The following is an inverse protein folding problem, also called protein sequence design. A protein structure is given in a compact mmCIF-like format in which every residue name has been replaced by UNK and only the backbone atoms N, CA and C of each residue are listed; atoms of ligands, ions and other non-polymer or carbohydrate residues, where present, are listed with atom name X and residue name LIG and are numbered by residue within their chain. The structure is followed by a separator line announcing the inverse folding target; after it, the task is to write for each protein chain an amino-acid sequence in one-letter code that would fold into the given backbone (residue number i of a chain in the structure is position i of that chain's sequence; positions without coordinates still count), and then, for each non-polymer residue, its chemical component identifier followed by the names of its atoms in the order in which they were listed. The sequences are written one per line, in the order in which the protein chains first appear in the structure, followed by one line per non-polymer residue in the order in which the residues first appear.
data_IF_504538922559
#
_entry.id   IF_504538922559
#
_cell.length_a   1.000
_cell.length_b   1.000
_cell.length_c   1.000
_cell.angle_alpha   90.00
_cell.angle_beta   90.00
_cell.angle_gamma   90.00
#
_symmetry.space_group_name_H-M   'P 1'
#
loop_
_entity.id
_entity.type
_entity.pdbx_description
1 polymer ?
#
# COMPACT_ATOMS: atom_id res chain seq x y z
N UNK A 1 25.36 21.95 31.52
CA UNK A 1 25.24 22.76 30.84
C UNK A 1 24.60 21.10 29.09
N UNK A 2 23.15 20.58 29.15
CA UNK A 2 22.87 19.63 28.40
C UNK A 2 23.01 20.06 27.16
N UNK A 3 24.26 19.52 26.28
CA UNK A 3 24.07 19.52 24.92
C UNK A 3 22.67 19.67 24.49
N UNK A 4 21.94 20.73 23.59
CA UNK A 4 20.81 20.99 22.65
C UNK A 4 20.55 19.32 22.04
N UNK A 5 19.65 18.90 22.15
CA UNK A 5 18.97 17.23 21.69
C UNK A 5 19.29 17.25 19.61
N UNK A 6 20.54 17.49 18.92
CA UNK A 6 20.83 17.80 17.77
C UNK A 6 20.17 16.39 17.01
N UNK A 7 19.98 15.07 17.75
CA UNK A 7 19.26 14.24 17.60
C UNK A 7 17.77 14.04 17.01
N UNK A 8 17.10 15.04 17.43
CA UNK A 8 15.92 15.11 17.44
C UNK A 8 14.98 15.67 16.01
N UNK A 9 16.23 16.63 15.35
CA UNK A 9 15.63 17.52 14.71
C UNK A 9 15.33 17.03 13.21
N UNK A 10 16.36 15.56 13.12
CA UNK A 10 15.92 14.61 11.53
C UNK A 10 14.88 13.89 11.72
N UNK A 11 15.04 13.34 13.10
CA UNK A 11 13.43 12.37 13.47
C UNK A 11 12.30 13.40 13.50
N UNK A 12 12.27 14.56 13.55
CA UNK A 12 11.11 15.43 13.59
C UNK A 12 10.92 15.92 11.89
N UNK A 13 11.82 15.94 11.24
CA UNK A 13 11.63 16.27 9.69
C UNK A 13 11.68 14.99 9.06
N UNK A 14 11.59 13.54 9.61
CA UNK A 14 11.50 12.47 8.68
C UNK A 14 9.65 12.07 8.96
N UNK A 15 9.49 12.34 10.38
CA UNK A 15 7.89 11.91 10.72
C UNK A 15 7.14 13.36 10.10
N UNK A 16 7.65 14.11 9.77
CA UNK A 16 6.58 14.81 9.06
C UNK A 16 6.76 15.05 7.67
N UNK A 17 7.60 14.25 6.87
CA UNK A 17 7.78 14.05 5.49
C UNK A 17 6.99 12.72 5.21
N UNK A 18 7.11 12.11 6.18
CA UNK A 18 5.99 10.58 6.46
C UNK A 18 4.59 11.03 6.04
N UNK A 19 4.29 12.13 7.04
CA UNK A 19 2.69 12.42 7.43
C UNK A 19 2.70 13.40 6.21
N UNK A 20 3.49 14.14 5.62
CA UNK A 20 2.65 14.77 4.32
C UNK A 20 2.62 13.91 3.25
N UNK A 21 3.81 12.87 3.01
CA UNK A 21 3.48 11.81 2.21
C UNK A 21 2.41 10.89 2.42
N UNK A 22 1.76 10.62 3.11
CA UNK A 22 0.50 10.05 3.30
C UNK A 22 -0.49 10.87 3.20
N UNK A 23 -0.76 12.50 3.71
CA UNK A 23 -1.84 12.80 3.55
C UNK A 23 -1.75 13.53 2.09
N UNK A 24 -0.67 13.20 0.88
CA UNK A 24 -0.46 13.54 -0.08
C UNK A 24 -0.92 12.49 -1.46
N UNK A 25 -0.60 11.49 -0.59
CA UNK A 25 -1.38 9.74 -1.29
C UNK A 25 -2.59 9.59 -0.79
N UNK A 26 -3.63 9.82 0.17
CA UNK A 26 -4.85 9.23 0.76
C UNK A 26 -5.84 10.29 1.28
N UNK A 27 -5.44 11.36 0.78
CA UNK A 27 -6.55 12.83 1.16
C UNK A 27 -7.70 13.29 0.10
N UNK A 28 -6.47 12.84 -1.41
CA UNK A 28 -7.31 12.86 -2.51
C UNK A 28 -8.37 12.32 -2.88
N UNK A 29 -8.62 10.85 -2.05
CA UNK A 29 -9.58 9.75 -2.36
C UNK A 29 -10.29 10.35 -0.86
N UNK A 30 -10.41 11.60 -0.51
CA UNK A 30 -11.28 11.71 0.57
C UNK A 30 -12.24 12.71 0.30
N UNK A 31 -13.19 12.23 -0.47
CA UNK A 31 -14.09 13.11 -2.10
C UNK A 31 -15.25 13.93 -1.04
N UNK A 32 -15.17 13.98 0.31
CA UNK A 32 -16.34 14.80 0.90
C UNK A 32 -15.63 16.42 1.83
N UNK A 33 -14.11 15.96 2.00
CA UNK A 33 -13.27 17.35 1.51
C UNK A 33 -12.96 18.18 0.40
N UNK A 34 -13.52 17.55 -0.78
CA UNK A 34 -13.42 18.78 -1.86
C UNK A 34 -11.82 18.47 -2.47
N UNK A 35 -10.69 18.11 -1.82
CA UNK A 35 -9.34 18.37 -2.53
C UNK A 35 -8.78 17.34 -3.14
N UNK A 36 -8.66 18.09 -4.63
CA UNK A 36 -8.04 17.33 -5.30
C UNK A 36 -6.84 17.16 -5.63
N UNK A 37 -6.02 16.70 -6.66
CA UNK A 37 -4.43 16.44 -6.29
C UNK A 37 -3.87 17.14 -7.88
N UNK A 38 -3.15 18.53 -7.14
CA UNK A 38 -2.66 19.01 -8.50
C UNK A 38 -1.43 17.90 -8.43
N UNK A 39 -1.03 17.96 -10.01
CA UNK A 39 0.45 17.50 -10.57
C UNK A 39 1.89 18.07 -9.70
N UNK A 40 1.47 19.29 -9.30
CA UNK A 40 2.49 19.89 -8.23
C UNK A 40 2.41 19.73 -6.89
N UNK A 41 1.33 19.00 -6.63
CA UNK A 41 1.74 18.64 -5.33
C UNK A 41 2.87 16.68 -5.20
N UNK A 42 2.28 15.96 -5.97
CA UNK A 42 2.94 14.94 -6.71
C UNK A 42 4.32 15.39 -6.99
N UNK A 43 5.02 16.07 -7.50
CA UNK A 43 6.06 16.31 -8.19
C UNK A 43 7.34 16.75 -6.68
N UNK A 44 6.03 17.64 -6.08
CA UNK A 44 6.69 18.36 -4.91
C UNK A 44 7.30 17.30 -4.01
N UNK A 45 6.53 16.37 -3.55
CA UNK A 45 6.42 15.44 -3.04
C UNK A 45 7.35 13.99 -3.19
N UNK A 46 7.59 13.86 -4.20
CA UNK A 46 8.99 13.30 -5.01
C UNK A 46 10.00 13.81 -4.52
N UNK A 47 10.24 15.17 -4.88
CA UNK A 47 11.25 16.27 -4.37
C UNK A 47 12.05 16.04 -2.80
N UNK A 48 10.63 16.13 -2.14
CA UNK A 48 11.09 15.73 -0.77
C UNK A 48 11.48 14.78 -0.61
N UNK A 49 10.97 13.71 -0.55
CA UNK A 49 11.22 11.85 -0.54
C UNK A 49 12.47 11.68 -1.07
N UNK A 50 13.00 12.78 -2.36
CA UNK A 50 14.27 11.88 -2.47
C UNK A 50 15.50 12.47 -2.03
N UNK A 51 15.42 14.03 -1.59
CA UNK A 51 16.41 14.58 -1.15
C UNK A 51 15.95 14.64 0.35
N UNK A 52 14.87 13.87 1.07
CA UNK A 52 15.12 12.92 2.24
C UNK A 52 15.89 11.66 2.29
N UNK A 53 15.82 10.92 1.55
CA UNK A 53 15.89 9.61 1.46
C UNK A 53 17.84 10.24 1.27
N UNK A 54 18.65 10.90 0.22
CA UNK A 54 19.53 11.14 -0.27
C UNK A 54 20.21 11.68 1.44
N UNK A 55 19.77 12.48 1.89
CA UNK A 55 20.56 12.83 3.22
C UNK A 55 20.37 11.95 4.19
N UNK A 56 19.35 10.65 4.34
CA UNK A 56 19.19 9.84 5.11
C UNK A 56 20.17 8.89 4.45
N UNK A 57 21.36 8.74 3.64
CA UNK A 57 22.29 7.81 3.05
C UNK A 57 21.97 6.48 2.63
N UNK A 58 20.83 7.05 2.22
CA UNK A 58 19.77 5.27 2.12
C UNK A 58 20.89 4.12 1.90
N UNK A 59 21.98 4.08 1.04
CA UNK A 59 22.85 3.07 0.63
C UNK A 59 23.90 2.62 1.54
N UNK A 60 23.69 3.13 2.67
CA UNK A 60 24.36 2.77 3.94
C UNK A 60 23.65 1.88 4.80
N UNK A 61 22.16 1.91 4.59
CA UNK A 61 21.43 1.01 5.25
C UNK A 61 20.49 0.02 4.61
N UNK A 62 21.52 -0.42 3.53
CA UNK A 62 20.23 -1.25 2.08
C UNK A 62 21.71 -2.20 1.73
N UNK A 63 21.78 -3.38 1.54
CA UNK A 63 22.53 -4.14 0.59
C UNK A 63 22.88 -3.76 -0.55
N UNK A 64 23.86 -3.85 -1.12
CA UNK A 64 24.31 -3.11 -2.47
C UNK A 64 23.20 -3.60 -3.74
N UNK A 65 22.69 -4.76 -3.40
CA UNK A 65 21.58 -5.48 -4.33
C UNK A 65 20.96 -4.26 -4.19
N UNK A 66 20.03 -4.47 -2.96
CA UNK A 66 19.01 -3.83 -3.16
C UNK A 66 18.91 -2.48 -3.71
N UNK A 67 19.95 -1.64 -3.31
CA UNK A 67 19.99 0.16 -3.86
C UNK A 67 20.28 -0.28 -5.31
N UNK A 68 21.11 -1.17 -6.29
CA UNK A 68 21.27 -1.36 -7.23
C UNK A 68 19.40 -1.54 -7.71
N UNK A 69 18.92 -2.34 -7.39
CA UNK A 69 17.77 -2.79 -8.03
C UNK A 69 16.40 -1.10 -8.01
N UNK A 70 16.85 -0.70 -7.18
CA UNK A 70 15.87 0.50 -6.81
C UNK A 70 16.63 1.74 -7.81
N UNK A 71 17.79 1.68 -7.93
CA UNK A 71 18.48 2.26 -8.94
C UNK A 71 18.05 2.30 -9.77
N UNK A 72 18.33 1.18 -10.39
CA UNK A 72 18.18 0.89 -11.71
C UNK A 72 16.73 1.45 -12.34
N UNK A 73 15.46 0.76 -11.25
CA UNK A 73 14.29 1.43 -11.41
C UNK A 73 14.36 2.89 -11.78
N UNK A 74 14.55 3.94 -10.46
CA UNK A 74 14.57 5.17 -10.57
C UNK A 74 15.19 5.29 -12.18
N UNK A 75 16.47 5.08 -12.31
CA UNK A 75 16.55 5.50 -13.49
C UNK A 75 15.95 4.98 -15.05
N UNK A 76 15.21 3.76 -14.67
CA UNK A 76 14.17 3.79 -15.94
C UNK A 76 12.88 4.52 -15.64
N UNK A 77 12.59 5.40 -14.48
CA UNK A 77 11.29 6.16 -14.90
C UNK A 77 11.71 7.90 -14.74
N UNK A 78 12.98 7.84 -14.87
CA UNK A 78 13.42 9.02 -15.32
C UNK A 78 13.92 8.92 -16.52
N UNK A 79 14.32 7.96 -16.87
CA UNK A 79 14.80 7.73 -18.85
C UNK A 79 13.05 7.87 -19.29
N UNK A 80 12.74 7.24 -19.40
CA UNK A 80 10.98 6.82 -19.46
C UNK A 80 10.35 8.37 -19.51
N UNK A 81 10.19 9.16 -18.69
CA UNK A 81 9.73 10.32 -18.58
C UNK A 81 10.74 11.29 -19.62
N UNK A 82 11.98 11.67 -19.69
CA UNK A 82 12.59 12.33 -20.63
C UNK A 82 12.44 11.40 -21.92
N UNK A 83 12.21 10.38 -22.55
CA UNK A 83 11.93 10.24 -23.38
C UNK A 83 10.47 10.28 -24.29
N UNK A 84 9.35 10.43 -23.54
CA UNK A 84 8.46 10.56 -23.67
C UNK A 84 7.99 12.26 -23.54
N UNK A 85 8.61 13.10 -22.76
CA UNK A 85 8.67 14.34 -22.88
C UNK A 85 8.99 14.80 -24.13
N UNK A 86 10.10 14.14 -24.48
CA UNK A 86 11.02 14.60 -26.14
C UNK A 86 9.85 13.96 -27.25
N UNK A 87 9.32 12.78 -27.53
CA UNK A 87 8.50 12.70 -28.16
C UNK A 87 7.03 13.08 -28.41
N UNK A 88 6.96 13.54 -27.16
CA UNK A 88 5.26 14.34 -27.19
C UNK A 88 5.17 15.64 -26.41
N UNK A 89 4.89 15.86 -25.24
CA UNK A 89 5.26 17.15 -24.19
C UNK A 89 5.32 16.95 -22.75
N UNK A 90 6.21 17.96 -22.05
CA UNK A 90 6.28 17.64 -20.63
C UNK A 90 5.43 16.97 -20.12
N UNK A 91 4.04 17.61 -20.22
CA UNK A 91 2.87 17.36 -19.66
C UNK A 91 2.32 15.64 -19.87
N UNK A 92 2.65 15.08 -20.79
CA UNK A 92 2.16 13.96 -20.99
C UNK A 92 3.25 12.57 -20.74
N UNK A 93 4.59 13.31 -20.73
CA UNK A 93 5.27 12.46 -19.96
C UNK A 93 5.65 12.71 -18.47
N UNK A 94 4.99 13.14 -17.96
CA UNK A 94 4.89 13.57 -16.39
C UNK A 94 3.32 12.68 -16.06
N UNK A 95 2.27 12.56 -16.77
CA UNK A 95 0.92 12.30 -16.91
C UNK A 95 1.01 10.57 -16.59
N UNK A 96 1.82 10.24 -17.26
CA UNK A 96 2.76 8.60 -17.60
C UNK A 96 4.11 8.03 -16.61
N UNK A 97 4.57 8.81 -16.04
CA UNK A 97 5.59 8.45 -15.29
C UNK A 97 5.99 9.03 -13.99
N UNK A 98 5.17 9.80 -13.30
CA UNK A 98 4.96 10.61 -12.33
C UNK A 98 4.36 9.63 -11.27
N UNK A 99 3.57 8.66 -11.34
CA UNK A 99 3.30 7.41 -10.45
C UNK A 99 4.46 6.32 -10.19
N UNK A 100 5.40 6.05 -11.26
CA UNK A 100 6.41 5.81 -10.98
C UNK A 100 7.61 6.23 -10.22
N UNK A 101 7.78 7.70 -10.61
CA UNK A 101 8.74 8.48 -9.80
C UNK A 101 8.18 8.44 -8.16
N UNK A 102 7.00 8.48 -7.81
CA UNK A 102 6.51 8.70 -6.58
C UNK A 102 6.74 7.35 -6.07
N UNK A 103 6.18 6.02 -6.61
CA UNK A 103 6.74 4.67 -6.32
C UNK A 103 7.85 4.76 -5.83
N UNK A 104 9.30 5.12 -6.76
CA UNK A 104 10.58 4.86 -6.62
C UNK A 104 10.62 5.77 -4.97
N UNK A 105 10.78 7.19 -5.49
CA UNK A 105 10.75 7.99 -4.00
C UNK A 105 10.50 7.19 -2.51
N UNK A 106 9.12 7.09 -2.47
CA UNK A 106 8.44 6.16 -1.57
C UNK A 106 9.37 5.49 -1.27
N UNK A 107 9.41 4.13 -2.26
CA UNK A 107 10.54 2.91 -1.80
C UNK A 107 11.96 3.37 -1.40
N UNK A 108 12.36 4.45 -1.84
CA UNK A 108 13.65 4.96 -1.17
C UNK A 108 13.50 5.49 -0.18
N UNK A 109 12.54 6.22 0.49
CA UNK A 109 12.66 6.66 1.49
C UNK A 109 12.11 5.67 2.84
N UNK A 110 11.34 4.31 2.51
CA UNK A 110 10.75 3.17 2.92
C UNK A 110 12.50 2.49 3.42
N UNK A 111 13.18 2.44 2.68
CA UNK A 111 14.55 1.64 2.88
C UNK A 111 15.60 2.58 3.81
N UNK A 112 15.11 3.99 3.31
CA UNK A 112 16.17 5.16 4.19
C UNK A 112 15.71 4.95 5.54
N UNK A 113 15.12 4.97 6.14
CA UNK A 113 14.34 5.60 7.22
C UNK A 113 13.61 4.61 7.91
N UNK A 114 12.82 3.35 7.45
CA UNK A 114 11.71 2.60 8.27
C UNK A 114 12.38 2.03 9.41
N UNK A 115 13.79 1.97 9.27
CA UNK A 115 14.47 0.64 10.39
C UNK A 115 14.62 1.46 11.26
N UNK A 116 14.75 3.02 11.44
CA UNK A 116 14.95 3.58 12.75
C UNK A 116 13.63 4.05 13.06
N UNK A 117 13.27 4.34 12.06
CA UNK A 117 11.66 4.95 12.36
C UNK A 117 10.33 4.32 12.70
N UNK A 118 10.27 3.35 12.23
CA UNK A 118 9.10 2.06 12.60
C UNK A 118 8.47 2.11 13.78
N UNK A 119 8.97 2.34 14.49
CA UNK A 119 7.73 2.44 15.65
C UNK A 119 7.06 3.49 15.61
N UNK A 120 7.52 5.00 15.03
CA UNK A 120 6.80 5.89 14.80
C UNK A 120 5.94 6.06 14.01
N UNK A 121 6.30 5.26 12.64
CA UNK A 121 5.86 5.10 11.49
C UNK A 121 4.33 4.46 11.90
N UNK A 122 4.51 3.28 12.10
CA UNK A 122 2.96 2.19 12.75
C UNK A 122 2.74 2.92 13.44
N UNK A 123 2.85 3.83 15.01
CA UNK A 123 1.74 4.76 15.38
C UNK A 123 1.56 5.43 14.73
N UNK A 124 1.83 6.62 13.51
CA UNK A 124 0.84 7.21 12.99
C UNK A 124 -0.25 6.61 12.20
N UNK A 125 0.06 5.42 11.48
CA UNK A 125 -0.26 4.86 10.35
C UNK A 125 -1.30 4.25 11.33
N UNK A 126 -1.30 3.59 12.55
CA UNK A 126 -2.84 3.40 13.25
C UNK A 126 -3.37 4.22 13.53
N UNK A 127 -2.79 5.01 14.28
CA UNK A 127 -3.16 6.38 14.84
C UNK A 127 -4.46 7.03 13.76
N UNK A 128 -3.55 7.13 12.77
CA UNK A 128 -4.18 7.83 11.22
C UNK A 128 -5.44 6.64 10.64
N UNK A 129 -5.61 5.34 10.36
CA UNK A 129 -6.13 4.54 10.39
C UNK A 129 -7.51 4.45 10.90
N UNK A 130 -7.60 4.41 12.52
CA UNK A 130 -8.30 4.79 13.46
C UNK A 130 -8.96 6.19 13.69
N UNK A 131 -8.34 7.26 12.42
CA UNK A 131 -8.93 8.18 12.93
C UNK A 131 -10.15 8.77 11.35
N UNK A 132 -9.67 7.62 10.76
CA UNK A 132 -10.29 7.19 8.90
C UNK A 132 -11.52 6.26 9.61
N UNK A 133 -11.50 5.31 10.28
CA UNK A 133 -12.28 4.08 10.37
C UNK A 133 -13.44 5.46 11.32
N UNK A 134 -13.54 5.85 12.62
CA UNK A 134 -14.08 6.83 13.20
C UNK A 134 -14.86 7.85 12.25
N UNK A 135 -14.08 8.71 11.54
CA UNK A 135 -14.70 9.27 10.13
C UNK A 135 -15.55 8.67 9.17
N UNK A 136 -15.46 7.73 9.03
CA UNK A 136 -16.32 6.60 8.55
C UNK A 136 -17.99 5.98 9.06
N UNK A 137 -17.70 5.81 9.84
CA UNK A 137 -18.57 5.55 10.92
C UNK A 137 -19.71 6.78 11.52
N UNK A 138 -18.84 7.85 11.83
CA UNK A 138 -19.78 9.24 11.64
C UNK A 138 -20.49 9.37 10.89
N UNK A 139 -19.57 9.70 9.35
CA UNK A 139 -20.47 9.69 7.85
C UNK A 139 -21.17 8.71 7.77
N UNK A 140 -21.28 7.19 8.14
CA UNK A 140 -22.46 6.37 8.06
C UNK A 140 -23.17 6.84 9.27
N UNK A 141 -23.30 7.45 10.53
CA UNK A 141 -24.36 7.47 11.41
C UNK A 141 -25.08 8.63 10.86
N UNK A 142 -24.90 9.52 10.46
CA UNK A 142 -25.30 10.78 9.55
C UNK A 142 -25.97 10.96 8.55
N UNK A 143 -25.87 9.74 7.56
CA UNK A 143 -25.65 9.52 6.09
C UNK A 143 -25.54 10.52 5.02
N UNK A 144 -24.27 10.46 5.50
CA UNK A 144 -23.49 11.53 4.45
C UNK A 144 -22.43 10.44 3.19
N UNK A 145 -22.83 10.50 2.48
CA UNK A 145 -22.20 10.13 0.97
C UNK A 145 -21.13 10.69 0.86
N UNK A 146 -19.98 10.02 -0.03
CA UNK A 146 -18.81 11.11 -0.52
C UNK A 146 -20.06 11.22 -2.26
N UNK A 147 -19.55 12.59 -2.13
CA UNK A 147 -20.21 13.07 -3.56
C UNK A 147 -20.22 12.33 -4.87
N UNK A 148 -21.63 11.48 -5.38
CA UNK A 148 -21.64 10.64 -6.12
C UNK A 148 -20.91 11.05 -7.70
N UNK A 149 -20.10 11.72 -7.97
CA UNK A 149 -19.41 12.27 -9.18
C UNK A 149 -18.27 11.58 -9.04
N UNK A 150 -17.13 11.12 -7.90
CA UNK A 150 -16.00 10.33 -7.94
C UNK A 150 -16.23 8.71 -7.91
N UNK A 151 -17.28 8.33 -7.27
CA UNK A 151 -17.19 7.10 -7.32
C UNK A 151 -17.76 5.93 -8.39
N UNK A 152 -18.79 6.88 -9.21
CA UNK A 152 -19.78 5.98 -10.16
C UNK A 152 -21.17 6.38 -9.77
N UNK A 153 -21.87 5.32 -10.82
CA UNK A 153 -23.04 5.49 -10.61
C UNK A 153 -23.49 4.67 -8.98
N UNK A 154 -24.54 5.07 -8.37
CA UNK A 154 -24.93 4.52 -6.80
C UNK A 154 -25.28 3.14 -6.52
N UNK A 155 -25.84 2.80 -7.81
CA UNK A 155 -26.49 1.24 -8.19
C UNK A 155 -25.08 0.54 -8.14
N UNK A 156 -24.49 0.75 -9.26
CA UNK A 156 -23.42 -0.41 -9.81
C UNK A 156 -22.25 0.14 -8.33
N UNK A 157 -21.82 1.04 -7.94
CA UNK A 157 -20.37 1.54 -6.44
C UNK A 157 -21.66 1.08 -5.61
N UNK A 158 -22.39 1.26 -4.98
CA UNK A 158 -22.91 1.66 -3.66
C UNK A 158 -22.44 2.64 -2.52
N UNK A 159 -23.32 2.60 -1.34
CA UNK A 159 -22.85 4.24 -0.53
C UNK A 159 -20.87 3.66 0.08
N UNK A 160 -20.31 4.09 -0.50
CA UNK A 160 -18.64 3.84 -0.53
C UNK A 160 -18.27 5.46 0.07
N UNK A 161 -18.30 5.32 1.64
CA UNK A 161 -17.79 6.86 2.48
C UNK A 161 -16.12 6.81 2.11
N UNK A 162 -15.37 6.15 1.98
CA UNK A 162 -14.21 5.77 1.71
C UNK A 162 -13.49 5.24 0.40
N UNK A 163 -12.95 5.48 -0.08
CA UNK A 163 -11.97 5.26 -1.27
C UNK A 163 -11.11 4.07 -1.18
N UNK A 164 -11.16 3.44 -2.36
CA UNK A 164 -10.42 1.70 -1.91
C UNK A 164 -8.73 1.94 -1.57
N UNK A 165 -8.15 2.71 -1.78
CA UNK A 165 -6.69 3.45 -1.58
C UNK A 165 -7.23 3.42 -0.17
N UNK A 166 -7.70 4.39 0.53
CA UNK A 166 -7.78 4.67 1.84
C UNK A 166 -8.42 3.39 2.91
N UNK A 167 -9.32 2.25 1.83
CA UNK A 167 -9.43 1.37 2.70
C UNK A 167 -8.35 0.30 3.00
N UNK A 168 -7.61 0.10 1.90
CA UNK A 168 -6.14 -0.98 2.15
C UNK A 168 -5.86 -0.09 3.06
N UNK A 169 -5.71 1.32 2.99
CA UNK A 169 -4.73 1.59 4.52
C UNK A 169 -5.24 1.25 5.70
N UNK A 170 -6.41 0.91 5.75
CA UNK A 170 -7.09 0.55 7.19
C UNK A 170 -6.59 -1.12 7.15
N UNK A 171 -6.76 -1.94 6.20
CA UNK A 171 -5.77 -3.17 6.07
C UNK A 171 -4.32 -3.15 6.67
N UNK A 172 -3.99 -1.94 6.44
CA UNK A 172 -2.15 -1.85 6.67
C UNK A 172 -2.12 -1.46 8.41
N UNK A 173 -3.08 -0.73 8.66
CA UNK A 173 -3.21 -0.31 10.07
C UNK A 173 -3.68 -1.41 10.84
N UNK A 174 -4.68 -2.15 10.65
CA UNK A 174 -5.17 -3.85 10.95
C UNK A 174 -3.83 -4.37 11.12
N UNK A 175 -3.24 -4.86 10.00
CA UNK A 175 -1.96 -5.46 10.31
C UNK A 175 -0.80 -4.85 11.37
N UNK A 176 -0.63 -3.66 11.05
CA UNK A 176 0.26 -3.47 12.47
C UNK A 176 -0.31 -3.42 13.92
N UNK A 177 -1.92 -3.06 13.68
CA UNK A 177 -2.11 -2.99 15.51
C UNK A 177 -2.02 -4.83 16.18
N UNK A 178 -1.73 -6.17 14.75
CA UNK A 178 -1.79 -7.20 15.51
C UNK A 178 -0.44 -7.32 15.56
N UNK A 179 0.49 -6.57 15.07
CA UNK A 179 2.03 -7.47 15.11
C UNK A 179 3.22 -5.92 15.72
N UNK A 180 2.86 -5.14 16.10
CA UNK A 180 3.55 -4.05 16.40
C UNK A 180 3.29 -4.29 18.00
N UNK A 181 3.73 -4.12 19.31
CA UNK A 181 4.17 -3.61 20.72
C UNK A 181 4.38 -1.86 20.18
N UNK A 182 3.05 -1.30 21.20
CA UNK A 182 2.91 0.01 20.91
C UNK A 182 2.13 0.53 22.00
N UNK A 183 1.65 1.90 22.30
CA UNK A 183 1.14 2.47 22.99
C UNK A 183 -0.53 2.07 23.18
N UNK A 184 -1.18 1.14 22.51
CA UNK A 184 -1.84 0.71 22.23
C UNK A 184 -2.68 -0.70 22.47
N UNK A 185 -1.72 -0.97 23.76
CA UNK A 185 -1.57 -2.31 23.94
C UNK A 185 -2.87 -2.98 24.64
N UNK A 186 -3.18 -2.50 25.16
CA UNK A 186 -4.76 -2.15 25.81
C UNK A 186 -5.73 -2.67 25.70
N UNK A 187 -5.85 -1.43 24.19
CA UNK A 187 -7.05 -1.48 23.20
C UNK A 187 -6.74 -2.23 21.61
N UNK A 188 -5.57 -3.11 21.45
CA UNK A 188 -5.61 -3.40 20.72
C UNK A 188 -6.26 -3.74 20.09
N UNK A 189 -6.98 -5.03 20.92
CA UNK A 189 -8.25 -5.78 19.98
C UNK A 189 -9.67 -4.91 19.57
N UNK A 190 -9.55 -3.81 20.24
CA UNK A 190 -10.85 -2.88 19.82
C UNK A 190 -10.32 -2.27 18.31
N UNK A 191 -9.34 -1.33 18.28
CA UNK A 191 -8.46 -0.74 17.23
C UNK A 191 -8.95 -1.89 16.27
N UNK A 192 -7.85 -3.52 16.20
CA UNK A 192 -8.09 -3.72 15.43
C UNK A 192 -9.40 -4.42 14.60
N UNK A 193 -10.47 -4.77 15.70
CA UNK A 193 -11.72 -5.00 15.04
C UNK A 193 -12.16 -3.82 14.94
N UNK A 194 -12.52 -2.27 15.00
CA UNK A 194 -12.43 -1.24 14.70
C UNK A 194 -12.62 -1.03 13.03
N UNK A 195 -11.14 -1.06 12.89
CA UNK A 195 -10.22 -0.98 11.52
C UNK A 195 -10.45 -2.36 10.74
N UNK A 196 -10.65 -3.49 10.89
CA UNK A 196 -11.08 -4.90 10.01
C UNK A 196 -12.73 -4.31 9.62
N UNK A 197 -13.68 -4.17 10.33
CA UNK A 197 -15.10 -3.72 10.65
C UNK A 197 -14.86 -2.83 9.03
N UNK A 198 -14.26 -1.36 9.79
CA UNK A 198 -14.43 -0.54 8.89
C UNK A 198 -14.15 -0.65 6.95
N UNK A 199 -13.01 -0.92 6.99
CA UNK A 199 -12.64 -2.02 5.89
C UNK A 199 -13.77 -2.59 4.80
N UNK A 200 -14.78 -3.68 6.03
CA UNK A 200 -15.78 -4.22 5.37
C UNK A 200 -17.24 -3.17 5.06
N UNK A 201 -17.24 -2.36 5.77
CA UNK A 201 -18.16 -1.27 5.49
C UNK A 201 -17.88 -0.02 4.73
N UNK A 202 -16.47 -0.31 4.10
CA UNK A 202 -15.81 1.00 2.86
C UNK A 202 -16.64 -0.25 1.52
N UNK A 203 -17.03 -1.10 1.70
CA UNK A 203 -17.93 -1.41 0.39
C UNK A 203 -16.89 -1.94 -0.94
N UNK A 204 -15.28 -1.77 -0.67
CA UNK A 204 -14.37 -1.79 -1.64
C UNK A 204 -13.98 -3.38 -1.76
N UNK A 205 -14.37 -4.28 -2.46
CA UNK A 205 -13.80 -5.58 -3.51
C UNK A 205 -12.07 -5.88 -3.38
N UNK A 206 -11.88 -4.51 -3.83
CA UNK A 206 -9.94 -5.32 -4.03
C UNK A 206 -9.56 -5.32 -2.55
N UNK A 207 -9.91 -4.14 -1.44
CA UNK A 207 -9.98 -3.68 0.25
C UNK A 207 -10.38 -5.08 0.45
N UNK A 208 -11.77 -5.80 0.35
CA UNK A 208 -12.31 -7.08 0.86
C UNK A 208 -11.05 -8.11 0.66
N UNK A 209 -10.67 -8.36 0.00
CA UNK A 209 -9.37 -9.55 -0.80
C UNK A 209 -8.36 -9.35 -0.43
N UNK A 210 -7.87 -7.66 -0.31
CA UNK A 210 -6.51 -7.38 1.34
C UNK A 210 -6.90 -8.05 2.28
N UNK A 211 -7.81 -7.07 2.84
CA UNK A 211 -8.07 -7.93 4.09
C UNK A 211 -8.39 -9.61 4.53
N UNK A 212 -9.08 -10.56 3.72
CA UNK A 212 -9.32 -11.62 3.42
C UNK A 212 -7.74 -12.50 3.98
N UNK A 213 -6.77 -11.93 2.57
CA UNK A 213 -5.84 -12.46 3.13
C UNK A 213 -4.89 -12.09 4.14
N UNK A 214 -4.87 -10.99 4.53
CA UNK A 214 -4.35 -10.71 5.68
C UNK A 214 -4.51 -10.97 6.83
N UNK A 215 -6.09 -11.63 7.10
CA UNK A 215 -6.82 -11.98 7.95
C UNK A 215 -6.23 -13.72 8.23
N UNK A 216 -5.96 -14.06 6.88
CA UNK A 216 -5.38 -15.82 6.98
C UNK A 216 -4.48 -15.58 7.26
N UNK A 217 -3.57 -14.66 7.26
CA UNK A 217 -1.85 -14.24 7.64
C UNK A 217 -1.72 -14.41 9.13
N UNK A 218 -2.77 -13.62 9.07
CA UNK A 218 -2.74 -13.48 10.74
C UNK A 218 -3.05 -14.58 11.90
N UNK A 219 -4.33 -15.39 11.24
CA UNK A 219 -4.55 -16.51 11.46
C UNK A 219 -3.53 -17.64 11.79
N UNK A 220 -2.74 -17.40 10.64
CA UNK A 220 -1.80 -18.45 10.96
C UNK A 220 -0.43 -17.80 11.89
N UNK A 221 -0.73 -16.74 12.00
CA UNK A 221 0.37 -16.42 12.97
C UNK A 221 0.13 -16.97 14.48
N UNK A 222 -1.15 -16.51 14.91
CA UNK A 222 -2.63 -16.62 16.13
C UNK A 222 -2.00 -17.91 16.74
N UNK A 223 -1.79 -19.25 15.59
CA UNK A 223 -2.08 -20.58 15.26
C UNK A 223 -0.54 -20.61 16.08
N UNK A 224 0.35 -20.19 15.18
CA UNK A 224 1.60 -20.38 15.57
C UNK A 224 2.70 -19.70 16.81
N UNK A 225 1.76 -18.80 17.18
CA UNK A 225 2.26 -17.71 18.38
C UNK A 225 1.42 -17.44 19.66
N UNK A 226 2.16 -18.33 20.49
CA UNK A 226 1.64 -17.91 21.96
C UNK A 226 0.72 -16.60 22.23
N UNK A 227 1.93 -15.62 22.14
CA UNK A 227 1.93 -14.22 22.63
C UNK A 227 1.08 -13.70 22.17
N UNK A 228 0.33 -13.93 20.81
CA UNK A 228 -0.51 -13.22 19.94
C UNK A 228 -1.78 -13.51 20.75
N UNK A 229 -2.28 -14.51 21.33
CA UNK A 229 -3.65 -15.41 21.26
C UNK A 229 -4.22 -14.55 21.90
N UNK A 230 -3.89 -13.50 22.96
CA UNK A 230 -5.29 -12.69 22.94
C UNK A 230 -5.64 -11.45 22.59
N UNK A 231 -5.11 -11.34 21.19
CA UNK A 231 -5.46 -10.57 20.29
C UNK A 231 -6.35 -11.59 19.17
N UNK A 232 -6.51 -12.49 19.24
CA UNK A 232 -8.19 -13.42 18.46
C UNK A 232 -9.21 -12.81 18.52
N UNK A 233 -9.22 -11.57 19.46
CA UNK A 233 -10.80 -11.44 19.70
C UNK A 233 -10.77 -9.88 18.08
N UNK A 234 -9.50 -9.78 18.17
CA UNK A 234 -9.45 -8.35 17.06
C UNK A 234 -9.02 -9.03 15.80
N UNK A 235 -9.26 -10.46 15.38
CA UNK A 235 -8.85 -11.40 13.86
C UNK A 235 -10.16 -11.67 13.80
N UNK A 236 -10.98 -12.17 14.79
CA UNK A 236 -12.54 -13.18 15.09
C UNK A 236 -13.44 -12.23 14.54
N UNK A 237 -13.71 -11.07 15.01
CA UNK A 237 -14.57 -10.18 15.03
C UNK A 237 -14.55 -9.28 13.81
N UNK A 238 -13.79 -8.97 12.89
CA UNK A 238 -13.79 -9.16 11.73
C UNK A 238 -14.03 -9.64 10.58
N UNK A 239 -13.28 -11.06 10.60
CA UNK A 239 -13.54 -12.43 10.18
C UNK A 239 -15.06 -12.75 10.13
N UNK A 240 -16.36 -12.85 11.31
CA UNK A 240 -17.38 -13.24 11.34
C UNK A 240 -18.27 -12.30 11.06
N UNK A 241 -17.70 -10.99 11.01
CA UNK A 241 -18.79 -9.90 10.55
C UNK A 241 -18.34 -9.55 8.78
N UNK A 242 -17.25 -10.32 7.97
CA UNK A 242 -16.97 -10.50 6.56
C UNK A 242 -18.02 -11.88 6.08
N UNK A 243 -18.12 -12.78 6.97
CA UNK A 243 -18.51 -13.75 6.86
C UNK A 243 -20.26 -13.89 6.92
N UNK A 244 -20.76 -12.84 7.95
CA UNK A 244 -22.04 -12.71 8.06
C UNK A 244 -22.33 -11.45 6.43
N UNK A 245 -21.61 -10.45 6.35
CA UNK A 245 -21.73 -9.66 5.14
C UNK A 245 -21.81 -10.23 3.94
N UNK A 246 -21.25 -11.75 3.79
CA UNK A 246 -21.80 -12.35 2.68
C UNK A 246 -22.37 -13.74 2.62
N UNK A 247 -22.49 -14.05 3.78
CA UNK A 247 -23.64 -15.12 3.78
C UNK A 247 -25.48 -14.86 4.10
N UNK A 248 -25.41 -13.42 4.75
CA UNK A 248 -26.79 -13.34 4.51
C UNK A 248 -27.40 -12.66 3.66
N UNK A 249 -26.57 -12.22 3.11
CA UNK A 249 -27.69 -11.75 0.95
C UNK A 249 -27.99 -13.43 0.54
N UNK A 250 -27.26 -14.28 0.57
CA UNK A 250 -27.62 -15.41 -0.01
C UNK A 250 -28.66 -15.65 0.56
N UNK A 251 -28.93 -15.82 1.94
CA UNK A 251 -29.95 -16.17 3.00
C UNK A 251 -31.25 -16.02 2.94
N UNK A 252 -30.66 -14.43 2.94
CA UNK A 252 -32.14 -13.79 3.34
C UNK A 252 -32.45 -13.00 1.99
N UNK A 253 -31.94 -12.58 0.47
CA UNK A 253 -32.14 -11.78 -0.18
C UNK A 253 -31.45 -10.43 0.39
N UNK A 254 -31.46 -9.79 1.36
CA UNK A 254 -31.27 -8.57 1.95
C UNK A 254 -29.77 -8.70 2.07
N UNK A 255 -29.20 -7.51 2.19
CA UNK A 255 -27.52 -6.85 2.51
C UNK A 255 -27.78 -6.07 3.97
N UNK A 256 -26.95 -6.36 4.49
CA UNK A 256 -26.64 -6.38 5.85
C UNK A 256 -25.69 -4.62 5.98
N UNK A 257 -24.82 -4.57 4.32
CA UNK A 257 -24.03 -3.32 4.32
C UNK A 257 -25.46 -2.16 4.42
N UNK A 258 -24.87 -0.89 4.41
CA UNK A 258 -25.75 0.43 4.06
C UNK A 258 -25.52 0.41 2.41
N UNK A 259 -27.13 0.85 2.51
CA UNK A 259 -27.52 0.80 0.96
C UNK A 259 -27.37 2.62 0.73
N UNK A 260 -27.54 3.18 -0.98
CA UNK A 260 -28.09 4.69 -1.03
C UNK A 260 -29.10 4.99 -0.91
N UNK A 261 -30.15 4.49 -0.91
CA UNK A 261 -31.63 5.14 -1.66
C UNK A 261 -32.67 4.59 -1.24
N UNK A 262 -32.79 4.32 0.33
CA UNK A 262 -34.05 3.96 0.95
C UNK A 262 -35.07 2.81 -0.12
N UNK A 263 -34.43 2.12 -1.33
CA UNK A 263 -34.74 0.91 -2.21
C UNK A 263 -35.01 -0.46 -1.14
N UNK A 264 -35.85 -0.78 -1.10
CA UNK A 264 -36.64 -2.14 -0.69
C UNK A 264 -35.45 -3.46 -1.11
N UNK A 265 -35.07 -3.26 -1.90
CA UNK A 265 -34.34 -4.65 -2.61
C UNK A 265 -32.57 -4.71 -2.18
N UNK A 266 -32.46 -5.42 -1.36
CA UNK A 266 -31.29 -5.03 -0.59
C UNK A 266 -30.34 -6.01 -1.18
N UNK A 267 -29.85 -5.78 -2.49
CA UNK A 267 -28.78 -6.68 -2.98
C UNK A 267 -27.26 -6.28 -2.48
N UNK A 268 -26.64 -6.95 -2.53
CA UNK A 268 -24.93 -6.24 -2.70
C UNK A 268 -24.52 -5.25 -3.82
N UNK A 269 -24.00 -4.10 -3.68
CA UNK A 269 -24.09 -3.19 -4.74
C UNK A 269 -23.40 -4.21 -6.14
N UNK A 270 -23.73 -3.81 -7.05
CA UNK A 270 -23.43 -4.84 -8.48
C UNK A 270 -21.58 -4.80 -8.18
N UNK A 271 -21.14 -3.71 -8.16
CA UNK A 271 -19.71 -3.57 -8.23
C UNK A 271 -19.15 -4.90 -7.40
N UNK A 272 -19.99 -5.20 -6.22
CA UNK A 272 -19.53 -6.31 -5.35
C UNK A 272 -19.66 -7.71 -5.43
N UNK A 273 -20.20 -8.46 -6.25
CA UNK A 273 -20.49 -9.50 -6.96
C UNK A 273 -20.50 -9.22 -8.44
N UNK A 274 -20.45 -8.72 -9.08
CA UNK A 274 -20.10 -8.74 -10.08
C UNK A 274 -18.60 -9.09 -11.19
N UNK A 275 -18.69 -10.15 -12.22
CA UNK A 275 -18.02 -10.61 -12.76
C UNK A 275 -17.60 -9.67 -14.11
N UNK A 276 -17.74 -8.33 -14.55
CA UNK A 276 -17.63 -7.94 -15.52
C UNK A 276 -16.62 -6.94 -15.19
N UNK A 277 -16.28 -6.80 -13.78
CA UNK A 277 -14.71 -6.02 -13.75
C UNK A 277 -14.01 -6.53 -13.61
N UNK A 278 -14.07 -7.88 -13.61
CA UNK A 278 -13.07 -8.86 -13.49
C UNK A 278 -12.62 -8.91 -14.97
N UNK A 279 -13.64 -9.30 -15.87
CA UNK A 279 -13.17 -9.42 -17.11
C UNK A 279 -12.61 -7.94 -18.20
N UNK A 280 -13.02 -6.63 -17.78
CA UNK A 280 -12.49 -6.00 -17.86
C UNK A 280 -11.01 -5.90 -18.26
N UNK A 281 -10.53 -6.44 -16.51
CA UNK A 281 -8.99 -6.36 -16.34
C UNK A 281 -8.64 -7.81 -16.79
N UNK A 282 -8.82 -8.62 -17.41
CA UNK A 282 -8.62 -9.21 -17.97
C UNK A 282 -8.70 -9.36 -19.68
N UNK A 283 -9.35 -8.32 -20.01
CA UNK A 283 -9.58 -7.66 -21.13
C UNK A 283 -8.43 -6.87 -21.91
N UNK A 284 -7.65 -5.80 -20.43
CA UNK A 284 -6.73 -5.15 -20.16
C UNK A 284 -5.97 -6.26 -20.73
N UNK A 285 -5.48 -6.60 -19.62
CA UNK A 285 -3.87 -7.19 -19.84
C UNK A 285 -4.12 -8.59 -21.34
N UNK A 286 -5.14 -8.61 -21.79
CA UNK A 286 -5.11 -9.55 -23.17
C UNK A 286 -4.30 -8.68 -23.98
N UNK A 287 -5.36 -7.25 -24.05
CA UNK A 287 -4.86 -6.17 -24.66
C UNK A 287 -3.63 -5.38 -25.03
N UNK A 288 -2.83 -5.78 -23.87
CA UNK A 288 -1.67 -5.11 -23.59
C UNK A 288 -0.61 -6.58 -24.26
N UNK A 289 -1.54 -7.44 -24.04
CA UNK A 289 -0.38 -8.88 -24.36
C UNK A 289 0.10 -9.14 -25.82
N UNK A 290 -1.48 -9.00 -26.30
CA UNK A 290 -1.50 -8.94 -28.14
C UNK A 290 -1.49 -7.42 -28.73
N UNK A 291 -0.56 -6.63 -27.95
CA UNK A 291 -0.43 -5.28 -28.88
C UNK A 291 0.64 -5.97 -29.64
N UNK A 292 1.10 -4.96 -31.12
CA UNK A 292 1.96 -5.18 -32.03
C UNK A 292 3.18 -3.92 -31.33
N UNK A 293 4.37 -5.07 -30.67
CA UNK A 293 4.96 -4.34 -30.45
C UNK A 293 6.77 -5.27 -30.35
N UNK A 294 7.43 -4.55 -30.93
CA UNK A 294 8.97 -4.61 -31.41
C UNK A 294 9.51 -5.53 -30.17
N UNK A 295 10.45 -6.43 -30.51
CA UNK A 295 11.35 -7.42 -29.00
C UNK A 295 11.54 -6.27 -27.82
N UNK A 296 12.21 -4.83 -28.44
CA UNK A 296 12.50 -3.90 -27.93
C UNK A 296 11.67 -3.64 -26.96
N UNK A 297 10.61 -2.79 -27.38
CA UNK A 297 9.18 -2.82 -26.68
C UNK A 297 8.54 -3.10 -25.68
N UNK A 298 9.16 -5.19 -26.15
CA UNK A 298 8.64 -6.07 -24.71
C UNK A 298 9.49 -5.71 -24.33
N UNK A 299 10.48 -5.95 -24.35
CA UNK A 299 11.79 -5.78 -23.14
C UNK A 299 12.01 -4.76 -22.22
N UNK A 300 11.71 -3.47 -22.48
CA UNK A 300 11.49 -2.21 -21.82
C UNK A 300 10.69 -1.18 -21.80
N UNK A 301 9.39 -1.91 -22.19
CA UNK A 301 7.88 -1.25 -22.49
C UNK A 301 8.25 -0.23 -22.75
N UNK A 302 7.65 1.13 -21.81
CA UNK A 302 7.88 2.88 -22.63
C UNK A 302 9.24 3.30 -22.13
N UNK A 303 9.80 3.14 -21.84
CA UNK A 303 11.07 3.54 -21.02
C UNK A 303 11.69 3.94 -22.21
N UNK A 304 11.98 3.64 -23.38
CA UNK A 304 12.49 4.28 -24.74
C UNK A 304 12.47 4.79 -25.02
N UNK A 305 10.80 4.95 -24.90
CA UNK A 305 9.83 5.79 -25.85
C UNK A 305 8.19 5.21 -25.67
N UNK A 306 7.32 6.40 -26.27
CA UNK A 306 6.14 5.59 -26.39
C UNK A 306 5.60 4.49 -27.36
N UNK A 307 5.05 3.12 -26.43
CA UNK A 307 4.85 1.92 -27.07
C UNK A 307 3.37 2.12 -27.18
N UNK A 308 2.84 1.98 -28.80
CA UNK A 308 1.52 1.63 -28.72
C UNK A 308 0.83 0.85 -27.72
N UNK A 309 0.10 1.44 -26.79
CA UNK A 309 -0.92 1.49 -25.67
C UNK A 309 -2.23 1.97 -25.75
N UNK A 310 -3.19 0.70 -26.78
CA UNK A 310 -4.23 1.04 -27.26
C UNK A 310 -5.36 0.65 -26.10
N UNK A 311 -6.40 1.49 -25.30
CA UNK A 311 -6.94 1.59 -24.26
C UNK A 311 -8.64 0.55 -24.83
N UNK A 312 -9.23 -0.54 -23.95
CA UNK A 312 -10.32 -0.98 -24.69
C UNK A 312 -11.49 0.38 -24.63
N UNK A 313 -11.77 0.33 -26.10
CA UNK A 313 -12.67 1.03 -26.07
C UNK A 313 -12.37 2.80 -26.51
N UNK A 314 -10.85 3.25 -26.63
CA UNK A 314 -10.56 4.69 -27.55
C UNK A 314 -9.56 4.44 -28.39
N UNK A 315 -10.08 4.99 -29.32
CA UNK A 315 -9.24 5.66 -30.29
C UNK A 315 -8.05 6.67 -30.30
N UNK A 316 -8.40 7.27 -28.42
CA UNK A 316 -7.71 8.38 -27.58
C UNK A 316 -6.43 7.71 -26.80
N UNK A 317 -5.42 8.30 -26.98
CA UNK A 317 -4.05 7.52 -25.98
C UNK A 317 -4.64 8.25 -24.53
N UNK A 318 -5.12 7.49 -24.07
CA UNK A 318 -6.50 7.73 -22.86
C UNK A 318 -6.10 9.15 -21.97
N UNK A 319 -7.12 9.49 -21.81
CA UNK A 319 -7.33 11.27 -21.46
C UNK A 319 -7.70 11.11 -19.81
N UNK A 320 -8.34 9.78 -19.64
CA UNK A 320 -9.17 9.36 -18.14
C UNK A 320 -8.20 7.75 -17.54
N UNK A 321 -7.22 7.99 -16.94
CA UNK A 321 -6.59 6.85 -16.43
C UNK A 321 -7.69 6.27 -15.28
N UNK A 322 -7.95 5.08 -15.61
CA UNK A 322 -9.00 4.23 -14.65
C UNK A 322 -8.32 4.05 -13.62
N UNK A 323 -8.45 4.45 -12.75
CA UNK A 323 -7.95 3.42 -11.22
C UNK A 323 -8.26 2.17 -11.29
N UNK A 324 -8.75 1.45 -11.83
CA UNK A 324 -8.61 -0.21 -11.84
C UNK A 324 -8.04 -0.70 -12.84
N UNK A 325 -7.05 0.67 -13.52
CA UNK A 325 -6.62 -0.66 -14.73
C UNK A 325 -5.20 0.08 -14.97
N UNK A 326 -4.67 1.04 -14.06
CA UNK A 326 -3.25 2.09 -13.83
C UNK A 326 -2.24 0.99 -13.89
N UNK A 327 -2.20 0.06 -12.47
CA UNK A 327 -1.38 -1.38 -12.47
C UNK A 327 -0.99 -2.21 -13.36
N UNK A 328 -2.01 -2.36 -14.55
CA UNK A 328 -1.67 -2.75 -16.04
C UNK A 328 -0.92 -2.14 -16.70
N UNK A 329 -1.46 -0.69 -16.90
CA UNK A 329 -0.95 0.17 -18.05
C UNK A 329 1.01 0.47 -17.26
N UNK A 330 1.19 0.84 -16.26
CA UNK A 330 2.03 1.49 -15.26
C UNK A 330 2.87 0.25 -15.29
N UNK A 331 2.27 -1.24 -15.10
CA UNK A 331 3.52 -2.29 -14.96
C UNK A 331 3.78 -2.75 -16.92
N UNK A 332 3.00 -2.43 -17.58
CA UNK A 332 3.02 -2.77 -19.27
C UNK A 332 4.21 -1.31 -19.37
N UNK A 333 4.79 -0.15 -19.13
CA UNK A 333 5.41 0.63 -18.96
C UNK A 333 6.44 0.48 -19.07
N UNK A 334 6.78 -0.67 -18.33
CA UNK A 334 8.16 -0.97 -17.03
C UNK A 334 8.86 -2.12 -18.25
N UNK A 335 8.42 -2.70 -19.06
CA UNK A 335 8.25 -4.20 -19.99
C UNK A 335 8.47 -5.24 -18.95
N UNK A 336 9.21 -6.41 -19.41
CA UNK A 336 9.35 -7.64 -18.94
C UNK A 336 10.53 -7.16 -18.12
N UNK A 337 11.83 -6.82 -18.08
CA UNK A 337 12.44 -6.25 -17.04
C UNK A 337 12.18 -5.47 -15.71
N UNK A 338 11.80 -4.40 -16.12
CA UNK A 338 11.16 -3.35 -15.11
C UNK A 338 10.28 -4.44 -14.05
N UNK A 339 9.21 -4.86 -14.67
CA UNK A 339 8.08 -5.75 -13.97
C UNK A 339 8.64 -7.38 -13.16
N UNK A 340 10.25 -7.48 -14.01
CA UNK A 340 10.92 -8.41 -13.29
C UNK A 340 11.46 -8.06 -11.90
N UNK A 341 12.14 -6.99 -12.03
CA UNK A 341 12.56 -6.11 -11.28
C UNK A 341 11.98 -5.62 -10.27
N UNK A 342 10.34 -4.99 -10.04
CA UNK A 342 9.61 -5.40 -9.04
C UNK A 342 9.46 -6.57 -8.44
N UNK A 343 8.94 -7.81 -9.31
CA UNK A 343 8.82 -9.27 -8.80
C UNK A 343 9.95 -9.24 -7.74
N UNK A 344 11.23 -9.13 -7.86
CA UNK A 344 12.55 -9.65 -7.20
C UNK A 344 12.34 -8.30 -5.82
N UNK A 345 12.25 -7.44 -5.90
CA UNK A 345 12.02 -6.28 -4.84
C UNK A 345 10.63 -7.34 -3.78
N UNK A 346 9.45 -7.26 -4.63
CA UNK A 346 8.78 -7.74 -4.00
C UNK A 346 9.14 -9.18 -3.31
N UNK A 347 9.53 -10.22 -3.70
CA UNK A 347 9.49 -11.16 -3.34
C UNK A 347 10.75 -11.20 -2.21
N UNK A 348 11.77 -10.20 -2.63
CA UNK A 348 12.99 -10.25 -1.42
C UNK A 348 12.04 -9.42 -0.22
N UNK A 349 10.89 -8.46 -0.20
CA UNK A 349 10.68 -8.10 0.82
C UNK A 349 9.96 -8.81 1.85
N UNK A 350 8.76 -9.46 0.64
CA UNK A 350 8.15 -10.85 1.51
C UNK A 350 8.07 -11.94 1.92
N UNK A 351 9.45 -12.88 1.33
CA UNK A 351 9.66 -14.06 1.56
C UNK A 351 10.41 -14.35 2.06
N UNK A 352 11.54 -13.54 2.17
CA UNK A 352 12.90 -13.63 3.13
C UNK A 352 12.51 -12.97 4.80
N UNK A 353 12.74 -14.04 5.32
CA UNK A 353 12.72 -14.00 6.89
C UNK A 353 11.32 -13.59 7.69
N UNK A 354 10.63 -14.00 8.44
CA UNK A 354 9.78 -13.68 9.53
C UNK A 354 10.15 -13.25 10.92
N UNK A 355 11.31 -13.10 11.01
CA UNK A 355 11.37 -13.05 12.38
C UNK A 355 11.53 -12.32 13.27
N UNK A 356 11.05 -10.99 12.99
CA UNK A 356 10.41 -9.20 13.46
C UNK A 356 9.24 -8.94 13.50
N UNK A 357 8.51 -9.01 12.18
CA UNK A 357 8.03 -7.96 11.24
C UNK A 357 7.01 -8.51 10.77
N UNK A 358 5.61 -9.59 10.76
CA UNK A 358 5.32 -10.40 10.14
C UNK A 358 4.45 -9.17 9.46
N UNK A 359 3.88 -7.81 9.78
CA UNK A 359 2.95 -7.03 9.30
C UNK A 359 2.98 -7.11 8.08
N UNK A 360 4.46 -6.68 7.94
CA UNK A 360 4.62 -6.27 6.51
C UNK A 360 4.94 -7.10 5.19
N UNK A 361 5.48 -8.22 5.44
CA UNK A 361 4.95 -9.33 4.69
C UNK A 361 3.79 -9.78 4.37
N UNK A 362 2.64 -9.70 5.45
CA UNK A 362 1.45 -10.59 5.30
C UNK A 362 0.69 -9.45 5.06
N UNK A 363 1.07 -8.05 4.92
CA UNK A 363 0.08 -6.57 4.34
C UNK A 363 1.21 -7.03 2.97
N UNK A 364 2.18 -7.00 2.20
CA UNK A 364 2.25 -6.96 1.33
C UNK A 364 1.24 -8.01 -0.15
N UNK A 365 1.55 -9.39 0.91
CA UNK A 365 0.68 -9.88 -0.06
C UNK A 365 -0.56 -9.89 0.19
N UNK A 366 -1.52 -8.66 1.01
CA UNK A 366 -3.06 -8.01 0.75
C UNK A 366 -2.92 -7.20 -0.33
N UNK A 367 -1.73 -6.30 -0.28
CA UNK A 367 -1.53 -5.09 -1.28
C UNK A 367 -1.65 -5.85 -2.62
N UNK A 368 -0.89 -7.16 -2.84
CA UNK A 368 -0.84 -8.22 -4.05
C UNK A 368 -2.13 -8.37 -4.49
N UNK A 369 -3.04 -8.98 -3.62
CA UNK A 369 -4.74 -9.34 -3.79
C UNK A 369 -5.23 -7.99 -4.23
N UNK A 370 -4.72 -6.47 -3.04
CA UNK A 370 -5.63 -5.76 -4.06
C UNK A 370 -5.37 -5.37 -4.89
N UNK A 371 -4.03 -5.09 -5.77
CA UNK A 371 -3.42 -5.10 -6.78
C UNK A 371 -4.32 -5.75 -7.98
N UNK A 372 -4.64 -6.98 -7.97
CA UNK A 372 -6.03 -7.68 -9.02
C UNK A 372 -7.01 -6.75 -9.28
N UNK A 373 -7.40 -5.89 -8.52
CA UNK A 373 -8.72 -4.89 -8.66
C UNK A 373 -8.52 -3.64 -8.36
N UNK A 374 -7.45 -3.14 -8.00
CA UNK A 374 -7.55 -1.71 -8.16
C UNK A 374 -5.89 -1.44 -8.25
N UNK A 375 -5.54 -0.12 -8.45
CA UNK A 375 -4.35 0.38 -8.53
C UNK A 375 -3.64 0.70 -7.14
N UNK A 376 -2.22 -0.02 -7.40
CA UNK A 376 -1.52 0.50 -5.85
C UNK A 376 -1.47 1.82 -5.55
N UNK A 377 -1.87 2.23 -4.47
CA UNK A 377 -1.31 3.89 -4.22
C UNK A 377 0.48 3.72 -3.73
N UNK A 378 0.77 4.97 -4.12
CA UNK A 378 2.00 5.21 -3.73
C UNK A 378 3.04 4.95 -2.52
N UNK A 379 2.08 4.88 -1.74
CA UNK A 379 2.20 4.50 -0.12
C UNK A 379 2.60 3.09 -0.07
N UNK A 380 2.47 2.13 -0.81
CA UNK A 380 2.73 0.86 -0.60
C UNK A 380 4.11 0.55 -0.78
N UNK A 381 4.22 1.33 -1.97
CA UNK A 381 5.80 1.09 -2.09
C UNK A 381 6.89 1.33 -1.15
N UNK A 382 6.26 2.43 0.06
CA UNK A 382 7.70 2.58 1.20
C UNK A 382 7.12 1.70 2.01
N UNK A 383 5.72 0.78 2.22
CA UNK A 383 5.89 -0.51 2.99
C UNK A 383 6.97 -1.64 2.32
N UNK A 384 6.88 -1.67 0.95
CA UNK A 384 7.80 -2.54 0.33
C UNK A 384 9.33 -2.02 0.86
N UNK A 385 9.51 -0.94 0.88
CA UNK A 385 11.08 -0.47 1.52
C UNK A 385 11.04 -0.75 2.83
N UNK A 386 10.24 -0.42 3.50
CA UNK A 386 10.60 -0.80 4.91
C UNK A 386 10.85 -2.07 5.08
N UNK A 387 9.94 -3.19 4.61
CA UNK A 387 10.00 -4.45 4.29
C UNK A 387 11.71 -4.98 4.25
N UNK A 388 12.14 -4.26 3.62
CA UNK A 388 13.77 -4.36 2.72
C UNK A 388 14.49 -4.07 3.78
N UNK A 389 14.14 -2.53 4.11
CA UNK A 389 15.22 -2.65 5.20
C UNK A 389 15.57 -2.90 6.30
N UNK A 390 14.52 -4.07 6.63
CA UNK A 390 14.48 -4.66 7.64
C UNK A 390 15.25 -5.88 7.58
N UNK A 391 15.10 -6.59 6.45
CA UNK A 391 16.03 -7.88 6.04
C UNK A 391 17.58 -7.89 5.77
N UNK A 392 18.20 -6.19 6.33
CA UNK A 392 19.49 -6.36 5.69
C UNK A 392 20.14 -7.19 6.85
N UNK A 393 20.37 -7.08 8.24
CA UNK A 393 21.73 -7.88 8.49
C UNK A 393 21.52 -8.90 9.29
N UNK A 394 22.26 -10.04 9.16
CA UNK A 394 22.53 -11.05 10.05
C UNK A 394 22.72 -10.56 11.82
N UNK A 395 22.35 -10.63 12.60
CA UNK A 395 22.96 -10.61 13.81
C UNK A 395 24.56 -11.22 13.69
N UNK A 396 25.77 -10.20 13.47
CA UNK A 396 26.85 -10.73 14.20
C UNK A 396 26.76 -10.68 15.66
N UNK A 397 26.92 -12.11 15.89
CA UNK A 397 26.84 -11.75 17.22
C UNK A 397 28.34 -11.03 17.78
N UNK A 398 27.78 -10.37 18.69
CA UNK A 398 28.57 -9.44 19.53
C UNK A 398 29.55 -10.50 20.43
N UNK A 399 30.54 -10.19 19.80
CA UNK A 399 32.05 -10.81 20.73
C UNK A 399 31.75 -10.33 21.73
N UNK A 400 31.19 -10.79 22.43
CA UNK A 400 31.35 -10.53 24.07
C UNK A 400 30.98 -11.32 25.21
N UNK A 401 30.85 -12.57 24.89
CA UNK A 401 30.61 -13.62 25.33
C UNK A 401 32.29 -14.69 25.87
N UNK A 402 33.10 -14.08 25.37
CA UNK A 402 34.45 -14.96 25.44
C UNK A 402 35.34 -14.27 27.18
N UNK A 403 34.78 -13.34 27.52
CA UNK A 403 35.81 -13.11 29.05
C UNK A 403 35.18 -13.53 30.30
N UNK A 404 33.93 -14.32 30.42
CA UNK A 404 33.21 -15.02 31.69
C UNK A 404 34.05 -16.79 31.90
N UNK A 405 35.40 -16.96 32.23
CA UNK A 405 35.76 -18.43 32.31
C UNK A 405 37.14 -18.20 32.83
N UNK A 406 37.30 -17.57 33.24
CA UNK A 406 39.01 -18.06 34.09
C UNK A 406 38.41 -17.83 35.29
N UNK A 407 37.59 -18.61 35.93
CA UNK A 407 37.58 -18.74 37.54
C UNK A 407 38.83 -19.63 38.33
N UNK A 408 39.61 -18.57 38.78
CA UNK A 408 40.56 -19.49 39.13
C UNK A 408 40.30 -20.31 40.25
N UNK A 409 40.99 -21.36 39.85
CA UNK A 409 41.39 -22.76 40.78
C UNK A 409 42.94 -22.68 41.11
N UNK A 410 43.13 -21.78 41.99
CA UNK A 410 44.10 -22.76 42.63
C UNK A 410 44.16 -22.77 44.56
N UNK A 411 43.63 -24.09 44.68
CA UNK A 411 44.05 -24.81 45.75
C UNK A 411 45.38 -25.60 45.88
N UNK A 412 46.00 -25.81 46.53
CA UNK A 412 47.26 -26.57 47.12
C UNK A 412 48.68 -25.56 46.78
#
# INVERSE_FOLDING_TARGET
MTRPDTARVPAVLVNATMVWALLATTVPYLAFLGIEISRTRELFTVYLLVGMATVGTWWKHTSSRVAWVIAVMGAASVIGLITWTGAYNWLQGINYWSEWLLASAMLMFGVAFARTNWRVWSTIVIAYGTLLALVQLGSLMVGLSSPGGLNGEPGFYGYRPLAASVALFLVLGFALTIFTDGPFARVRPWVATLLGVSVILSQNRSAWVALLIVLAGCVLALLRREALRDLWLGVAAPAVFFAVVLLVPLVSGSSVLPGSDGQTDRALPESATSVTTSQWRLEMWRSRLEADRSPVEWLTGGVLGPTPVKGPGSQVMNPYISGHNVVVDVLTMLGIIGVGLVLLLWLWGSLLRPDRLWALPIFLWGLAGFGMFYNWPAWGWAVLGASLATTGQRLVPTAASSQEGKVVARSE
#
